data_IF_789164721720
#
_entry.id   IF_789164721720
#
_cell.length_a   1.000
_cell.length_b   1.000
_cell.length_c   1.000
_cell.angle_alpha   90.00
_cell.angle_beta   90.00
_cell.angle_gamma   90.00
#
_symmetry.space_group_name_H-M   'P 1'
#
loop_
_entity.id
_entity.type
_entity.pdbx_description
1 polymer ?
#
# COMPACT_ATOMS: atom_id res chain seq x y z
N UNK A 1 35.23 8.98 31.50
CA UNK A 1 35.81 9.12 29.67
C UNK A 1 35.45 10.57 29.33
N UNK A 2 36.03 11.55 28.29
CA UNK A 2 35.32 12.30 27.34
C UNK A 2 34.22 12.06 26.88
N UNK A 3 33.88 10.76 26.31
CA UNK A 3 32.86 10.50 25.33
C UNK A 3 31.31 10.11 26.44
N UNK A 4 31.84 9.94 27.77
CA UNK A 4 30.47 9.63 28.59
C UNK A 4 29.94 11.19 28.85
N UNK A 5 30.20 11.93 28.67
CA UNK A 5 29.75 13.05 28.75
C UNK A 5 28.62 13.50 27.60
N UNK A 6 27.42 13.78 28.29
CA UNK A 6 26.25 13.63 27.37
C UNK A 6 26.27 14.73 26.30
N UNK A 7 27.04 15.78 26.21
CA UNK A 7 27.70 16.56 25.70
C UNK A 7 28.63 16.40 24.09
N UNK A 8 29.73 15.48 25.15
CA UNK A 8 30.55 15.03 23.86
C UNK A 8 30.15 13.81 23.03
N UNK A 9 29.26 12.97 24.14
CA UNK A 9 28.88 11.43 22.74
C UNK A 9 28.86 11.63 21.75
N UNK A 10 28.06 12.80 20.97
CA UNK A 10 27.92 12.81 19.56
C UNK A 10 29.34 14.26 18.61
N UNK A 11 29.74 14.46 19.56
CA UNK A 11 30.94 15.25 19.16
C UNK A 11 32.17 14.32 18.30
N UNK A 12 32.32 14.24 17.33
CA UNK A 12 33.33 13.89 16.76
C UNK A 12 34.96 14.45 17.03
N UNK A 13 35.46 13.66 17.81
CA UNK A 13 36.99 14.07 18.19
C UNK A 13 37.68 13.82 17.69
N UNK A 14 39.24 15.01 17.20
CA UNK A 14 40.24 14.82 16.81
C UNK A 14 40.87 14.81 17.80
N UNK A 15 42.83 13.58 18.07
CA UNK A 15 43.51 14.26 19.24
C UNK A 15 44.84 14.61 17.78
N UNK A 16 45.26 15.31 18.79
CA UNK A 16 46.80 15.69 18.19
C UNK A 16 48.17 15.12 19.13
N UNK A 17 48.58 14.30 18.74
CA UNK A 17 49.78 13.66 19.05
C UNK A 17 50.93 13.65 18.51
N UNK A 18 51.74 14.14 19.65
CA UNK A 18 53.61 14.40 19.48
C UNK A 18 54.42 13.19 19.11
N UNK A 19 53.93 12.09 19.15
CA UNK A 19 55.24 11.19 19.72
C UNK A 19 54.76 10.01 18.40
N UNK A 20 55.56 9.87 17.85
CA UNK A 20 56.01 8.72 16.61
C UNK A 20 55.29 7.49 16.86
N UNK A 21 54.23 7.91 16.22
CA UNK A 21 52.79 6.97 16.19
C UNK A 21 52.80 5.37 16.28
N UNK A 22 53.68 4.69 17.40
CA UNK A 22 53.30 3.30 17.01
C UNK A 22 51.39 3.22 16.81
N UNK A 23 51.11 2.04 16.08
CA UNK A 23 50.27 1.53 15.58
C UNK A 23 49.10 1.39 17.25
N UNK A 24 49.90 1.29 17.98
CA UNK A 24 49.49 0.83 19.25
C UNK A 24 48.78 2.38 19.72
N UNK A 25 49.76 3.40 19.90
CA UNK A 25 48.69 4.45 20.24
C UNK A 25 48.39 5.06 19.77
N UNK A 26 47.81 4.79 18.39
CA UNK A 26 46.79 5.23 17.52
C UNK A 26 45.40 4.16 18.08
N UNK A 27 45.60 3.08 18.14
CA UNK A 27 44.56 2.18 18.56
C UNK A 27 43.87 2.70 20.26
N UNK A 28 44.96 2.50 21.03
CA UNK A 28 44.34 3.33 22.67
C UNK A 28 43.24 4.60 22.18
N UNK A 29 43.57 5.48 21.60
CA UNK A 29 42.50 6.69 20.99
C UNK A 29 41.22 6.17 20.13
N UNK A 30 41.19 5.53 19.39
CA UNK A 30 40.19 4.65 18.85
C UNK A 30 39.11 4.38 20.07
N UNK A 31 40.30 3.49 20.62
CA UNK A 31 39.29 2.80 21.83
C UNK A 31 38.66 4.07 22.51
N UNK A 32 39.69 4.96 23.07
CA UNK A 32 38.72 6.15 23.63
C UNK A 32 37.89 7.06 23.08
N UNK A 33 37.32 6.86 21.62
CA UNK A 33 36.40 7.73 20.88
C UNK A 33 36.92 8.50 19.95
N UNK A 34 38.23 8.80 19.67
CA UNK A 34 38.44 9.84 18.55
C UNK A 34 38.12 8.96 17.29
N UNK A 35 38.10 9.92 16.50
CA UNK A 35 37.62 9.68 14.86
C UNK A 35 38.75 9.77 14.50
N UNK A 36 39.89 10.63 14.74
CA UNK A 36 41.12 10.78 14.06
C UNK A 36 42.74 11.18 14.43
N UNK A 37 43.06 11.48 13.92
CA UNK A 37 44.35 11.85 14.51
C UNK A 37 45.47 12.61 13.57
N UNK A 38 45.94 13.68 14.15
CA UNK A 38 46.92 14.89 13.85
C UNK A 38 47.73 14.51 14.19
N UNK A 39 49.38 14.29 13.34
CA UNK A 39 50.34 14.22 14.10
C UNK A 39 51.04 15.82 14.26
N UNK A 40 51.87 16.03 14.88
CA UNK A 40 52.88 17.04 15.41
C UNK A 40 54.04 17.19 14.66
N UNK A 41 54.52 18.09 14.07
CA UNK A 41 53.60 19.27 13.65
C UNK A 41 52.67 19.41 12.88
N UNK A 42 51.15 19.92 13.39
CA UNK A 42 50.14 19.90 12.27
C UNK A 42 49.97 20.83 11.67
N UNK A 43 49.99 20.13 9.92
CA UNK A 43 49.85 20.70 9.00
C UNK A 43 48.34 21.16 8.43
N UNK A 44 48.40 22.41 8.49
CA UNK A 44 46.86 22.97 8.79
C UNK A 44 45.83 22.79 7.68
N UNK A 45 46.17 22.57 6.74
CA UNK A 45 45.58 21.94 5.16
C UNK A 45 45.23 20.97 5.59
N UNK A 46 46.03 19.81 5.68
CA UNK A 46 45.67 18.19 6.64
C UNK A 46 44.59 18.19 7.13
N UNK A 47 44.57 19.28 8.58
CA UNK A 47 44.09 19.39 9.77
C UNK A 47 42.13 20.31 9.11
N UNK A 48 42.12 21.14 8.11
CA UNK A 48 41.31 21.60 7.43
C UNK A 48 40.46 21.01 7.12
N UNK A 49 41.08 20.12 6.11
CA UNK A 49 40.86 19.09 5.28
C UNK A 49 39.48 17.50 6.02
N UNK A 50 40.42 17.31 6.85
CA UNK A 50 39.71 16.29 8.08
C UNK A 50 38.83 17.06 8.58
N UNK A 51 38.40 17.92 9.60
CA UNK A 51 37.50 18.98 9.82
C UNK A 51 36.44 18.78 8.78
N UNK A 52 36.72 19.17 7.48
CA UNK A 52 35.59 19.53 6.45
C UNK A 52 34.42 18.21 6.33
N UNK A 53 35.62 16.99 6.14
CA UNK A 53 34.69 16.42 6.20
C UNK A 53 33.71 15.53 7.25
N UNK A 54 34.56 15.53 8.37
CA UNK A 54 33.90 15.33 9.46
C UNK A 54 32.32 15.77 9.73
N UNK A 55 32.78 17.43 10.01
CA UNK A 55 31.64 18.39 9.29
C UNK A 55 30.44 18.21 8.43
N UNK A 56 30.85 17.93 7.34
CA UNK A 56 30.05 17.52 6.36
C UNK A 56 29.08 16.00 6.58
N UNK A 57 29.99 15.04 7.35
CA UNK A 57 29.20 13.93 7.42
C UNK A 57 28.13 13.84 8.61
N UNK A 58 28.55 14.88 9.91
CA UNK A 58 27.64 15.32 10.60
C UNK A 58 26.70 15.90 10.20
N UNK A 59 26.53 16.76 9.52
CA UNK A 59 25.31 17.93 8.96
C UNK A 59 24.95 16.56 8.18
N UNK A 60 25.31 15.31 7.12
CA UNK A 60 24.18 14.69 6.65
C UNK A 60 23.89 13.71 7.60
N UNK A 61 24.26 12.92 8.42
CA UNK A 61 23.69 12.54 9.21
C UNK A 61 22.74 13.37 9.44
N UNK A 62 22.78 13.75 10.45
CA UNK A 62 21.31 15.14 11.25
C UNK A 62 20.46 15.42 10.28
N UNK A 63 20.82 15.66 8.91
CA UNK A 63 19.84 15.98 7.87
C UNK A 63 18.72 14.35 7.52
N UNK A 64 19.57 13.35 7.37
CA UNK A 64 18.93 11.69 7.72
C UNK A 64 18.20 11.40 8.78
N UNK A 65 18.47 12.05 9.66
CA UNK A 65 17.53 11.89 10.97
C UNK A 65 16.48 12.45 10.98
N UNK A 66 16.44 14.01 10.46
CA UNK A 66 15.05 14.72 10.75
C UNK A 66 14.34 14.15 8.74
N UNK A 67 15.20 13.84 7.86
CA UNK A 67 14.04 13.62 6.95
C UNK A 67 12.83 12.09 7.58
N UNK A 68 14.04 11.15 8.23
CA UNK A 68 13.46 10.13 8.43
C UNK A 68 12.21 10.10 9.78
N UNK A 69 12.02 11.07 10.36
CA UNK A 69 11.74 11.37 11.38
C UNK A 69 9.80 12.20 10.66
N UNK A 70 10.45 12.94 9.61
CA UNK A 70 9.14 13.90 8.98
C UNK A 70 8.58 12.25 7.85
N UNK A 71 9.44 11.39 7.34
CA UNK A 71 8.94 10.91 6.67
C UNK A 71 7.95 9.22 6.95
N UNK A 72 8.51 9.50 8.48
CA UNK A 72 7.43 8.24 10.00
C UNK A 72 6.44 9.23 10.09
N UNK A 73 6.02 10.22 9.97
CA UNK A 73 4.85 11.34 10.30
C UNK A 73 4.12 11.10 9.18
N UNK A 74 4.24 11.23 7.93
CA UNK A 74 3.88 11.39 6.63
C UNK A 74 3.39 9.66 6.90
N UNK A 75 4.14 8.98 6.58
CA UNK A 75 3.80 7.53 6.95
C UNK A 75 2.44 7.38 7.73
N UNK A 76 2.68 8.02 8.91
CA UNK A 76 1.72 7.71 9.98
C UNK A 76 0.23 8.08 9.22
N UNK A 77 0.40 9.58 8.69
CA UNK A 77 -0.96 10.40 8.84
C UNK A 77 -1.72 9.16 7.70
N UNK A 78 -1.01 9.23 6.34
CA UNK A 78 -1.45 8.54 5.40
C UNK A 78 -2.34 7.19 5.77
N UNK A 79 -1.01 6.53 6.41
CA UNK A 79 -2.01 5.00 6.63
C UNK A 79 -3.48 5.36 7.54
N UNK A 80 -3.67 6.30 8.42
CA UNK A 80 -4.69 6.49 9.24
C UNK A 80 -5.75 7.16 8.80
N UNK A 81 -4.95 7.61 7.57
CA UNK A 81 -6.29 8.22 6.36
C UNK A 81 -6.89 7.20 5.57
N UNK A 82 -5.99 6.35 5.09
CA UNK A 82 -6.07 5.39 4.58
C UNK A 82 -7.37 3.87 5.18
N UNK A 83 -6.96 3.64 6.34
CA UNK A 83 -7.79 3.20 7.51
C UNK A 83 -9.10 3.63 7.29
N UNK A 84 -9.10 4.99 7.50
CA UNK A 84 -10.55 5.38 7.35
C UNK A 84 -11.00 5.43 6.56
N UNK A 85 -10.65 5.82 5.12
CA UNK A 85 -10.99 5.38 3.95
C UNK A 85 -11.63 3.96 3.47
N UNK A 86 -11.20 2.88 3.72
CA UNK A 86 -11.19 1.65 4.02
C UNK A 86 -12.88 0.89 4.52
N UNK A 87 -12.66 1.58 5.93
CA UNK A 87 -14.14 1.75 6.95
C UNK A 87 -14.89 2.36 5.90
N UNK A 88 -15.03 3.65 5.55
CA UNK A 88 -16.29 4.12 4.91
C UNK A 88 -16.51 3.00 3.54
N UNK A 89 -15.77 2.42 2.93
CA UNK A 89 -16.02 2.06 1.83
C UNK A 89 -16.78 0.51 1.98
N UNK A 90 -15.77 0.10 3.00
CA UNK A 90 -16.80 -0.92 3.70
C UNK A 90 -18.05 -0.98 4.20
N UNK A 91 -18.35 0.07 4.84
CA UNK A 91 -19.59 0.54 5.21
C UNK A 91 -20.71 1.04 4.06
N UNK A 92 -20.00 1.23 3.35
CA UNK A 92 -20.89 2.26 2.03
C UNK A 92 -21.41 0.58 1.67
N UNK A 93 -20.39 -0.44 1.26
CA UNK A 93 -20.54 -1.72 0.23
C UNK A 93 -21.63 -2.49 0.89
N UNK A 94 -21.27 -2.65 2.03
CA UNK A 94 -22.43 -3.04 3.14
C UNK A 94 -24.07 -2.55 3.43
N UNK A 95 -23.80 -1.57 2.95
CA UNK A 95 -24.94 -0.84 2.90
C UNK A 95 -25.56 -1.16 1.44
N UNK A 96 -24.82 -0.81 0.83
CA UNK A 96 -25.56 -1.35 -0.77
C UNK A 96 -26.00 -2.55 -0.93
N UNK A 97 -25.04 -3.37 -0.41
CA UNK A 97 -25.85 -4.70 -0.50
C UNK A 97 -26.85 -5.26 0.58
N UNK A 98 -26.96 -4.97 1.67
CA UNK A 98 -28.31 -4.54 2.30
C UNK A 98 -29.51 -3.76 1.78
N UNK A 99 -29.08 -2.86 0.67
CA UNK A 99 -30.36 -2.71 0.11
C UNK A 99 -30.53 -3.36 -1.02
N UNK A 100 -29.84 -3.88 -1.65
CA UNK A 100 -30.10 -4.73 -2.81
C UNK A 100 -30.56 -6.21 -2.46
N UNK A 101 -30.51 -6.75 -1.13
CA UNK A 101 -31.00 -7.70 -0.47
C UNK A 101 -31.77 -7.57 0.26
N UNK A 102 -32.45 -6.53 0.56
CA UNK A 102 -34.29 -6.05 1.10
C UNK A 102 -34.97 -5.52 0.10
N UNK A 103 -34.55 -5.11 -1.06
CA UNK A 103 -35.19 -4.89 -2.09
C UNK A 103 -36.25 -6.25 -3.04
N UNK A 104 -35.11 -7.56 -2.47
CA UNK A 104 -35.41 -8.91 -3.07
C UNK A 104 -35.42 -8.77 -4.52
N UNK A 105 -34.16 -7.63 -4.86
CA UNK A 105 -33.75 -7.43 -6.17
C UNK A 105 -32.53 -8.80 -6.20
N UNK A 106 -32.45 -8.99 -7.51
CA UNK A 106 -31.47 -9.64 -7.78
C UNK A 106 -30.58 -9.13 -9.22
N UNK A 107 -29.17 -9.20 -9.33
CA UNK A 107 -28.50 -9.08 -10.26
C UNK A 107 -28.14 -10.10 -10.96
N UNK A 108 -28.55 -10.19 -12.60
CA UNK A 108 -27.73 -10.94 -13.43
C UNK A 108 -27.17 -10.21 -14.82
N UNK A 109 -26.13 -10.92 -14.94
CA UNK A 109 -25.10 -10.22 -16.61
C UNK A 109 -25.17 -11.10 -17.23
N UNK A 110 -25.26 -11.16 -18.72
CA UNK A 110 -25.32 -12.12 -19.71
C UNK A 110 -24.12 -11.53 -21.01
N UNK A 111 -22.92 -12.82 -20.46
CA UNK A 111 -21.63 -12.24 -21.72
C UNK A 111 -22.41 -13.20 -23.09
N UNK A 112 -23.14 -12.25 -24.20
CA UNK A 112 -23.31 -12.57 -24.70
C UNK A 112 -22.47 -13.10 -26.25
N UNK A 113 -20.80 -12.75 -25.82
CA UNK A 113 -19.76 -13.38 -26.50
C UNK A 113 -19.83 -14.94 -26.74
N UNK A 114 -19.70 -14.85 -24.74
CA UNK A 114 -19.06 -16.49 -24.53
C UNK A 114 -20.24 -17.53 -24.28
N UNK A 115 -21.47 -16.72 -24.11
CA UNK A 115 -22.35 -17.43 -23.77
C UNK A 115 -22.46 -17.63 -22.25
N UNK A 116 -21.88 -17.00 -21.38
CA UNK A 116 -21.80 -17.13 -20.22
C UNK A 116 -22.85 -16.46 -19.61
N UNK A 117 -23.74 -16.65 -18.17
CA UNK A 117 -24.46 -16.27 -17.66
C UNK A 117 -24.00 -16.04 -16.45
N UNK A 118 -24.10 -14.87 -15.20
CA UNK A 118 -23.37 -14.52 -14.21
C UNK A 118 -24.75 -14.22 -13.12
N UNK A 119 -25.36 -14.54 -12.06
CA UNK A 119 -26.29 -14.45 -11.23
C UNK A 119 -25.54 -14.39 -10.18
N UNK A 120 -25.95 -13.29 -8.84
CA UNK A 120 -26.10 -12.75 -7.63
C UNK A 120 -26.62 -13.95 -7.16
N UNK A 121 -26.37 -13.72 -5.37
CA UNK A 121 -26.74 -14.56 -4.56
C UNK A 121 -28.87 -13.98 -4.55
N UNK A 122 -28.85 -13.23 -4.67
CA UNK A 122 -30.37 -12.53 -4.77
C UNK A 122 -31.02 -12.89 -6.32
N UNK A 123 -30.38 -13.39 -7.24
CA UNK A 123 -30.97 -14.12 -8.23
C UNK A 123 -31.41 -15.25 -7.95
N UNK A 124 -30.25 -16.01 -7.29
CA UNK A 124 -30.87 -17.55 -7.12
C UNK A 124 -32.00 -17.94 -5.95
N UNK A 125 -32.08 -16.69 -4.78
CA UNK A 125 -33.19 -16.62 -4.45
C UNK A 125 -34.75 -16.47 -4.87
N UNK A 126 -34.32 -15.72 -5.57
CA UNK A 126 -35.58 -14.96 -6.34
C UNK A 126 -36.31 -16.06 -6.96
N UNK A 127 -35.43 -16.53 -7.74
CA UNK A 127 -36.10 -18.22 -8.67
C UNK A 127 -36.03 -19.36 -7.49
N UNK A 128 -35.26 -18.89 -6.38
CA UNK A 128 -35.98 -20.53 -5.87
C UNK A 128 -34.76 -21.35 -6.00
N UNK A 129 -33.62 -21.26 -6.73
CA UNK A 129 -32.62 -22.46 -6.87
C UNK A 129 -31.49 -22.06 -6.35
N UNK A 130 -30.66 -23.33 -5.99
CA UNK A 130 -29.85 -23.90 -5.20
C UNK A 130 -28.49 -23.65 -6.11
N UNK A 131 -27.56 -22.48 -6.01
CA UNK A 131 -26.48 -22.03 -6.95
C UNK A 131 -25.44 -23.22 -6.82
N UNK A 132 -25.64 -24.42 -5.71
CA UNK A 132 -24.67 -25.35 -5.94
C UNK A 132 -25.39 -26.54 -6.85
N UNK A 133 -26.40 -26.62 -7.04
CA UNK A 133 -27.79 -27.80 -7.48
C UNK A 133 -27.75 -27.08 -9.21
N UNK A 134 -27.95 -25.99 -9.41
CA UNK A 134 -28.37 -25.19 -10.64
C UNK A 134 -27.06 -24.56 -11.42
N UNK A 135 -27.18 -25.32 -12.67
CA UNK A 135 -26.04 -24.55 -13.72
C UNK A 135 -26.45 -23.70 -14.67
N UNK A 136 -25.94 -22.65 -14.24
CA UNK A 136 -26.32 -21.52 -15.22
C UNK A 136 -26.28 -21.99 -16.70
N UNK A 137 -27.10 -22.47 -16.91
CA UNK A 137 -27.09 -22.84 -18.51
C UNK A 137 -27.87 -22.11 -19.13
N UNK A 138 -28.45 -21.40 -20.69
CA UNK A 138 -29.29 -20.54 -21.24
C UNK A 138 -30.67 -21.10 -21.40
N UNK A 139 -30.13 -22.97 -21.94
CA UNK A 139 -31.28 -23.82 -21.55
C UNK A 139 -32.12 -24.04 -19.97
N UNK A 140 -31.35 -23.93 -18.83
CA UNK A 140 -31.77 -24.46 -17.43
C UNK A 140 -32.52 -23.12 -16.72
N UNK A 141 -31.91 -21.31 -17.87
CA UNK A 141 -32.55 -20.27 -17.47
C UNK A 141 -34.01 -20.16 -18.13
N UNK A 142 -34.09 -20.64 -19.15
CA UNK A 142 -35.44 -20.92 -20.15
C UNK A 142 -36.76 -21.76 -19.68
N UNK A 143 -35.81 -22.49 -18.99
CA UNK A 143 -37.20 -23.48 -18.36
C UNK A 143 -37.77 -22.70 -16.91
N UNK A 144 -37.27 -21.90 -16.31
CA UNK A 144 -37.44 -20.93 -15.24
C UNK A 144 -38.77 -19.84 -15.66
N UNK A 145 -38.41 -19.83 -16.70
CA UNK A 145 -39.69 -18.67 -17.17
C UNK A 145 -40.90 -19.36 -17.92
N UNK A 146 -42.15 -18.56 -17.83
CA UNK A 146 -43.42 -18.89 -17.61
C UNK A 146 -43.57 -19.66 -19.66
N UNK A 147 -44.11 -20.52 -19.95
CA UNK A 147 -44.16 -20.38 -21.54
C UNK A 147 -44.17 -19.75 -21.95
N UNK A 148 -45.52 -19.41 -22.06
CA UNK A 148 -46.36 -17.90 -22.41
C UNK A 148 -45.06 -16.73 -22.73
N UNK A 149 -44.54 -16.86 -22.07
CA UNK A 149 -43.42 -15.28 -22.00
C UNK A 149 -41.91 -16.25 -22.43
N UNK A 150 -42.14 -17.07 -22.99
CA UNK A 150 -40.58 -17.45 -23.51
C UNK A 150 -40.35 -17.13 -24.84
N UNK A 151 -42.08 -17.06 -25.88
CA UNK A 151 -41.52 -16.41 -27.19
C UNK A 151 -41.70 -15.20 -27.08
N UNK A 152 -42.08 -14.20 -26.37
CA UNK A 152 -41.58 -12.94 -26.10
C UNK A 152 -40.48 -12.18 -25.72
N UNK A 153 -39.67 -13.49 -25.04
CA UNK A 153 -38.45 -12.94 -24.84
C UNK A 153 -37.43 -13.66 -25.76
N UNK A 154 -38.00 -14.81 -26.70
CA UNK A 154 -37.14 -14.96 -27.93
C UNK A 154 -37.09 -14.02 -28.51
N UNK A 155 -38.09 -13.17 -29.03
CA UNK A 155 -37.98 -11.97 -30.03
C UNK A 155 -37.43 -11.07 -29.33
N UNK A 156 -37.62 -10.76 -28.03
CA UNK A 156 -37.10 -9.59 -27.53
C UNK A 156 -35.30 -9.98 -28.09
N UNK A 157 -34.95 -10.84 -27.50
CA UNK A 157 -33.44 -11.63 -27.80
C UNK A 157 -33.02 -11.56 -29.23
N UNK A 158 -33.58 -11.95 -30.43
CA UNK A 158 -33.68 -11.52 -31.41
C UNK A 158 -33.37 -9.98 -31.75
N UNK A 159 -33.79 -9.25 -31.39
CA UNK A 159 -34.10 -7.60 -31.19
C UNK A 159 -31.82 -7.46 -30.66
N UNK A 160 -31.31 -8.09 -30.11
CA UNK A 160 -30.22 -7.60 -28.99
C UNK A 160 -29.22 -7.49 -30.21
N UNK A 161 -29.22 -8.20 -30.74
CA UNK A 161 -28.38 -8.71 -31.91
C UNK A 161 -28.27 -7.38 -32.62
N UNK A 162 -29.41 -6.83 -33.04
CA UNK A 162 -29.45 -5.81 -34.22
C UNK A 162 -29.40 -4.54 -33.57
N UNK A 163 -28.40 -4.15 -32.32
CA UNK A 163 -28.52 -3.05 -32.16
C UNK A 163 -29.00 -2.10 -30.81
N UNK A 164 -30.19 -3.01 -30.47
CA UNK A 164 -31.06 -2.82 -29.13
C UNK A 164 -29.94 -3.24 -28.09
N UNK A 165 -29.96 -2.06 -26.79
CA UNK A 165 -29.37 -2.16 -25.79
C UNK A 165 -29.98 -2.12 -24.25
N UNK A 166 -31.26 -2.01 -24.11
CA UNK A 166 -32.04 -2.52 -23.02
C UNK A 166 -33.28 -3.27 -23.71
N UNK A 167 -34.24 -4.18 -22.51
CA UNK A 167 -35.18 -4.55 -22.76
C UNK A 167 -35.93 -4.48 -21.69
N UNK A 168 -36.49 -3.49 -21.15
CA UNK A 168 -37.24 -3.97 -19.88
C UNK A 168 -39.26 -4.07 -19.75
N UNK A 169 -39.49 -5.66 -19.02
CA UNK A 169 -40.63 -6.49 -19.47
C UNK A 169 -41.29 -5.92 -18.08
N UNK A 170 -42.71 -4.98 -18.04
CA UNK A 170 -43.26 -4.88 -17.07
C UNK A 170 -43.75 -5.52 -15.78
#
# INVERSE_FOLDING_TARGET
MIREHPRFQKTAMIFISAIQVSDIDRLRGYEMGAVDYVPVPVVPEVLRAKIRVFAELYRKTRQLERLNAELEDRVRARTAELEQSTTRLVESEARRSMAIAAGKMGSWDWDWVNGDWMWDEGQYKIFGVDPKSFALTSDNIQQLFHPDDVEELREAWAGFGKGQTSYEAE
#
